data_IF_185932389969
#
_entry.id   IF_185932389969
#
_cell.length_a   1.000
_cell.length_b   1.000
_cell.length_c   1.000
_cell.angle_alpha   90.00
_cell.angle_beta   90.00
_cell.angle_gamma   90.00
#
_symmetry.space_group_name_H-M   'P 1'
#
loop_
_entity.id
_entity.type
_entity.pdbx_description
1 polymer ?
#
# COMPACT_ATOMS: atom_id res chain seq x y z
N UNK A 1 -13.46 -3.24 14.21
CA UNK A 1 -12.69 -1.65 14.12
C UNK A 1 -11.55 -2.47 13.16
N UNK A 2 -11.74 -1.43 12.02
CA UNK A 2 -10.64 -1.84 11.36
C UNK A 2 -9.06 -0.70 11.31
N UNK A 3 -7.92 -1.42 11.35
CA UNK A 3 -7.03 -0.77 11.67
C UNK A 3 -5.84 -0.55 10.11
N UNK A 4 -5.24 0.15 9.97
CA UNK A 4 -4.55 0.16 9.09
C UNK A 4 -2.99 0.53 9.06
N UNK A 5 -2.38 -0.56 8.72
CA UNK A 5 -1.20 -1.02 8.99
C UNK A 5 -0.09 -0.87 7.48
N UNK A 6 1.25 -0.12 8.09
CA UNK A 6 1.51 0.02 6.36
C UNK A 6 3.08 -0.52 6.96
N UNK A 7 3.70 -0.77 6.08
CA UNK A 7 5.22 -1.62 5.96
C UNK A 7 5.87 -0.29 5.87
N UNK A 8 7.49 -0.28 7.05
CA UNK A 8 8.63 0.04 6.80
C UNK A 8 9.53 -0.18 5.61
N UNK A 9 9.95 1.01 4.77
CA UNK A 9 10.55 0.44 3.89
C UNK A 9 11.74 -0.21 3.80
N UNK A 10 12.63 0.90 4.98
CA UNK A 10 14.29 0.15 5.35
C UNK A 10 14.37 -1.23 6.45
N UNK A 11 13.41 -1.61 6.53
CA UNK A 11 13.01 -2.24 7.51
C UNK A 11 12.31 -3.55 7.45
N UNK A 12 11.33 -3.38 6.52
CA UNK A 12 10.25 -4.54 6.53
C UNK A 12 9.04 -4.48 7.56
N UNK A 13 9.73 -3.82 8.91
CA UNK A 13 8.75 -3.99 9.82
C UNK A 13 7.54 -3.56 9.62
N UNK A 14 6.11 -4.40 9.82
CA UNK A 14 4.87 -4.04 10.09
C UNK A 14 4.67 -2.89 11.32
N UNK A 15 3.72 -1.92 10.98
CA UNK A 15 3.44 -0.67 12.30
C UNK A 15 2.18 0.06 11.87
N UNK A 16 1.60 -0.22 12.60
CA UNK A 16 0.00 0.97 12.86
C UNK A 16 1.02 2.34 13.16
N UNK A 17 0.39 3.61 12.41
CA UNK A 17 1.03 4.91 12.99
C UNK A 17 -0.37 5.45 13.90
N UNK A 18 -0.06 6.26 14.53
CA UNK A 18 -0.70 7.49 15.23
C UNK A 18 -0.17 8.56 15.52
N UNK A 19 -1.17 9.36 15.55
CA UNK A 19 -0.73 10.95 15.55
C UNK A 19 -0.28 11.34 17.28
N UNK A 20 -0.98 10.60 17.83
CA UNK A 20 -1.27 10.71 19.31
C UNK A 20 -0.40 10.03 20.09
N UNK A 21 0.70 9.76 21.53
CA UNK A 21 1.12 9.27 22.02
C UNK A 21 -0.22 7.90 22.94
N UNK A 22 0.53 6.75 22.71
CA UNK A 22 -0.44 5.73 23.06
C UNK A 22 0.57 4.92 23.72
N UNK A 23 0.11 3.83 24.84
CA UNK A 23 0.78 3.03 25.08
C UNK A 23 1.20 1.95 24.13
N UNK A 24 2.41 1.48 24.26
CA UNK A 24 3.03 0.48 23.42
C UNK A 24 3.67 0.95 21.91
N UNK A 25 2.99 2.60 21.59
CA UNK A 25 3.32 3.27 20.41
C UNK A 25 5.49 4.22 21.00
N UNK A 26 6.16 3.80 19.81
CA UNK A 26 7.14 4.44 20.07
C UNK A 26 7.21 6.09 19.18
N UNK A 27 7.48 6.75 19.67
CA UNK A 27 7.87 8.36 19.05
C UNK A 27 8.96 7.88 17.66
N UNK A 28 8.69 8.23 16.24
CA UNK A 28 9.03 8.09 15.01
C UNK A 28 9.56 9.52 14.52
N UNK A 29 10.18 10.12 14.08
CA UNK A 29 10.75 11.74 13.56
C UNK A 29 11.13 11.26 12.45
N UNK A 30 10.02 11.94 11.10
CA UNK A 30 10.60 12.17 9.64
C UNK A 30 11.71 12.70 9.77
N UNK A 31 12.11 12.50 8.68
CA UNK A 31 13.46 13.37 7.55
C UNK A 31 12.69 14.94 7.39
N UNK A 32 11.58 15.15 7.94
CA UNK A 32 10.70 16.48 7.34
C UNK A 32 10.83 16.99 8.89
N UNK A 33 11.17 16.78 9.85
CA UNK A 33 10.75 16.94 11.38
C UNK A 33 9.55 16.42 11.74
N UNK A 34 8.88 15.94 11.15
CA UNK A 34 7.30 15.75 11.55
C UNK A 34 6.95 14.50 12.80
N UNK A 35 6.73 14.42 13.83
CA UNK A 35 6.65 13.19 15.05
C UNK A 35 5.34 12.76 14.84
N UNK A 36 5.31 11.03 14.54
CA UNK A 36 4.12 10.63 15.09
C UNK A 36 4.64 9.32 15.59
N UNK A 37 3.75 8.74 16.37
CA UNK A 37 3.68 7.54 17.17
C UNK A 37 3.70 5.91 16.29
N UNK A 38 4.28 4.83 16.37
CA UNK A 38 4.39 3.74 15.72
C UNK A 38 4.97 2.73 16.61
N UNK A 39 3.52 1.32 16.96
CA UNK A 39 3.38 0.46 17.65
C UNK A 39 3.67 -1.12 16.42
N UNK A 40 4.68 -1.21 16.34
CA UNK A 40 5.62 -2.63 15.83
C UNK A 40 4.60 -3.92 15.52
N UNK A 41 4.85 -4.62 14.88
CA UNK A 41 4.35 -5.62 15.08
C UNK A 41 5.49 -6.96 14.43
N UNK A 42 5.94 -7.20 15.45
CA UNK A 42 7.29 -8.33 15.72
C UNK A 42 7.22 -9.46 14.59
N UNK A 43 6.26 -10.29 14.54
CA UNK A 43 5.54 -11.64 14.51
C UNK A 43 5.22 -11.73 12.70
N UNK A 44 5.09 -10.35 12.26
CA UNK A 44 4.27 -10.22 11.07
C UNK A 44 2.77 -10.25 11.21
N UNK A 45 2.05 -10.61 10.48
CA UNK A 45 0.24 -10.20 10.46
C UNK A 45 -0.07 -11.41 10.13
N UNK A 46 -0.85 -12.27 11.19
CA UNK A 46 -1.70 -13.21 11.33
C UNK A 46 -3.44 -13.04 10.60
N UNK A 47 -3.74 -13.52 9.99
CA UNK A 47 -5.43 -13.41 9.76
C UNK A 47 -6.00 -14.52 8.52
N UNK A 48 -7.42 -14.17 8.31
CA UNK A 48 -8.47 -14.73 7.31
C UNK A 48 -7.88 -13.40 6.13
N UNK A 49 -7.02 -13.92 5.15
CA UNK A 49 -7.15 -12.93 3.74
C UNK A 49 -8.70 -12.78 3.17
N UNK A 50 -9.07 -11.20 3.69
CA UNK A 50 -10.49 -11.09 3.20
C UNK A 50 -10.55 -10.75 1.93
N UNK A 51 -9.96 -9.61 1.54
CA UNK A 51 -9.63 -9.01 0.33
C UNK A 51 -8.43 -8.38 0.02
N UNK A 52 -8.04 -8.30 -1.42
CA UNK A 52 -6.80 -8.03 -2.45
C UNK A 52 -7.30 -6.56 -2.57
N UNK A 53 -6.94 -5.15 -2.57
CA UNK A 53 -7.22 -4.12 -3.03
C UNK A 53 -5.92 -3.38 -3.65
N UNK A 54 -6.98 -2.65 -4.98
CA UNK A 54 -5.70 -1.20 -5.02
C UNK A 54 -6.32 -0.13 -4.52
N UNK A 55 -5.26 0.68 -3.89
CA UNK A 55 -5.98 1.84 -3.49
C UNK A 55 -5.21 3.60 -3.33
N UNK A 56 -5.90 4.18 -3.87
CA UNK A 56 -4.69 5.22 -4.45
C UNK A 56 -5.12 6.29 -2.66
N UNK A 57 -3.64 6.90 -2.59
CA UNK A 57 -3.27 7.82 -1.50
C UNK A 57 -2.77 8.89 -1.60
N UNK A 58 -2.61 9.58 -0.63
CA UNK A 58 -1.89 10.70 -0.83
C UNK A 58 -0.18 10.90 -0.59
N UNK A 59 0.28 9.38 -0.18
CA UNK A 59 1.75 9.18 -0.57
C UNK A 59 2.03 8.39 -1.62
N UNK A 60 0.79 7.93 -2.57
CA UNK A 60 0.55 7.28 -3.76
C UNK A 60 -0.33 6.04 -3.87
N UNK A 61 -0.13 4.95 -4.96
CA UNK A 61 -1.09 3.81 -4.70
C UNK A 61 -0.57 2.85 -4.35
N UNK A 62 -1.34 2.03 -4.12
CA UNK A 62 -1.19 0.88 -2.98
C UNK A 62 -1.88 -0.36 -2.97
N UNK A 63 -1.06 -1.46 -3.25
CA UNK A 63 -1.67 -2.82 -2.71
C UNK A 63 -1.93 -2.94 -1.04
N UNK A 64 -3.18 -2.89 -0.80
CA UNK A 64 -3.89 -3.42 0.34
C UNK A 64 -3.98 -4.41 0.56
N UNK A 65 -3.47 -5.72 1.39
CA UNK A 65 -4.51 -7.13 1.97
C UNK A 65 -5.38 -6.70 3.12
N UNK A 66 -6.61 -7.00 3.01
CA UNK A 66 -7.35 -6.66 4.19
C UNK A 66 -7.30 -8.21 5.38
N UNK A 67 -6.76 -8.39 6.26
CA UNK A 67 -6.86 -9.47 7.23
C UNK A 67 -7.87 -9.31 8.05
N UNK A 68 -8.54 -10.33 8.69
CA UNK A 68 -9.32 -10.60 9.84
C UNK A 68 -8.70 -11.29 10.71
N UNK A 69 -8.28 -10.89 11.68
CA UNK A 69 -7.27 -11.81 13.06
C UNK A 69 -8.66 -12.82 13.85
N UNK A 70 -7.95 -13.17 14.40
CA UNK A 70 -8.58 -14.45 15.52
C UNK A 70 -9.85 -13.84 16.11
N UNK A 71 -9.27 -12.23 16.44
CA UNK A 71 -10.42 -11.37 17.46
C UNK A 71 -11.19 -11.09 16.49
N UNK A 72 -11.67 -11.12 15.32
CA UNK A 72 -12.46 -10.60 14.19
C UNK A 72 -12.35 -9.14 13.60
N UNK A 73 -11.35 -8.15 14.45
CA UNK A 73 -10.66 -7.30 13.73
C UNK A 73 -9.91 -7.27 12.48
N UNK A 74 -10.61 -6.69 11.29
CA UNK A 74 -9.78 -6.12 10.27
C UNK A 74 -8.45 -5.39 10.23
N UNK A 75 -7.38 -5.86 9.57
CA UNK A 75 -6.30 -5.44 9.79
C UNK A 75 -6.13 -5.35 8.35
N UNK A 76 -5.59 -4.18 7.65
CA UNK A 76 -5.67 -3.55 6.46
C UNK A 76 -4.04 -3.16 6.31
N UNK A 77 -3.16 -3.94 5.58
CA UNK A 77 -1.58 -4.16 5.35
C UNK A 77 -1.33 -3.59 4.11
N UNK A 78 -0.79 -2.48 4.15
CA UNK A 78 -0.23 -1.67 2.86
C UNK A 78 0.92 -1.47 2.30
N UNK A 79 1.24 -2.11 1.35
CA UNK A 79 2.46 -1.92 0.33
C UNK A 79 1.97 -1.10 -0.46
N UNK A 80 3.44 0.13 -0.83
CA UNK A 80 3.43 1.30 -2.09
C UNK A 80 3.62 0.48 -2.76
N UNK A 81 2.83 0.21 -4.01
CA UNK A 81 2.82 0.05 -5.61
C UNK A 81 3.79 0.14 -6.76
N UNK A 82 4.40 1.33 -6.30
CA UNK A 82 5.03 1.85 -7.17
C UNK A 82 6.53 2.60 -6.77
N UNK A 83 7.44 2.82 -7.19
CA UNK A 83 8.88 3.22 -6.64
C UNK A 83 8.68 4.59 -7.05
N UNK A 84 10.07 5.68 -6.82
CA UNK A 84 9.92 7.05 -7.33
C UNK A 84 10.04 7.26 -8.71
N UNK A 85 10.14 5.93 -9.63
CA UNK A 85 10.43 6.29 -11.28
C UNK A 85 9.63 5.91 -11.28
N UNK A 86 8.36 5.31 -10.90
CA UNK A 86 7.00 5.05 -11.46
C UNK A 86 6.74 3.41 -11.95
N UNK A 87 8.25 2.88 -11.35
CA UNK A 87 8.06 1.61 -11.95
C UNK A 87 7.15 1.44 -10.64
N UNK A 88 6.63 -0.58 -10.29
CA UNK A 88 6.48 -1.41 -9.84
C UNK A 88 7.50 -1.10 -8.96
N UNK A 89 7.41 -1.66 -7.39
CA UNK A 89 8.24 -1.25 -6.36
C UNK A 89 8.92 -3.09 -6.43
N UNK A 90 10.34 -2.74 -6.60
CA UNK A 90 10.80 -3.73 -6.59
C UNK A 90 11.32 -4.71 -5.03
N UNK A 91 11.21 -3.77 -4.28
CA UNK A 91 11.03 -4.43 -3.01
C UNK A 91 10.22 -5.12 -2.03
N UNK A 92 9.14 -4.73 -1.99
CA UNK A 92 7.70 -5.34 -1.73
C UNK A 92 6.46 -5.89 -2.74
N UNK A 93 6.00 -4.58 -3.12
CA UNK A 93 5.01 -5.04 -4.56
C UNK A 93 5.45 -6.18 -4.87
N UNK A 94 6.58 -5.82 -5.80
CA UNK A 94 6.62 -7.18 -7.39
C UNK A 94 6.46 -8.49 -6.35
N UNK A 95 7.36 -8.94 -5.42
CA UNK A 95 7.64 -9.48 -4.61
C UNK A 95 5.50 -10.46 -4.35
N UNK A 96 4.74 -9.62 -3.46
CA UNK A 96 3.91 -9.59 -3.09
C UNK A 96 2.86 -10.14 -4.48
N UNK A 97 3.13 -9.60 -5.63
CA UNK A 97 1.75 -9.92 -7.09
C UNK A 97 2.71 -10.83 -7.54
N UNK A 98 3.68 -11.22 -7.55
CA UNK A 98 3.90 -12.71 -8.14
C UNK A 98 3.93 -13.50 -6.98
N UNK A 99 3.45 -14.07 -6.00
CA UNK A 99 2.58 -14.81 -4.93
C UNK A 99 1.29 -14.50 -5.26
N UNK A 100 0.41 -13.67 -5.31
CA UNK A 100 -0.91 -13.18 -5.27
C UNK A 100 -2.07 -14.63 -5.88
N UNK A 101 -1.08 -15.23 -7.41
CA UNK A 101 -2.24 -16.35 -8.37
C UNK A 101 -1.99 -17.62 -7.16
N UNK A 102 -1.45 -17.79 -5.65
CA UNK A 102 -1.14 -18.91 -5.49
C UNK A 102 -1.72 -18.91 -3.75
N UNK A 103 -2.42 -17.55 -3.64
CA UNK A 103 -3.18 -16.65 -2.27
C UNK A 103 -4.80 -17.33 -2.33
N UNK A 104 -5.35 -17.84 -2.04
CA UNK A 104 -6.42 -18.08 -1.84
C UNK A 104 -7.33 -16.71 -0.73
N UNK A 105 -8.32 -15.98 -0.96
CA UNK A 105 -9.31 -15.41 -0.39
C UNK A 105 -9.90 -16.65 0.94
N UNK A 106 -10.37 -15.73 1.79
CA UNK A 106 -10.91 -16.67 2.70
C UNK A 106 -10.19 -17.99 3.73
N UNK A 107 -8.97 -17.34 3.19
CA UNK A 107 -7.45 -19.12 4.31
C UNK A 107 -7.06 -18.16 5.35
N UNK A 108 -6.32 -18.72 5.64
CA UNK A 108 -5.48 -18.41 6.88
C UNK A 108 -3.78 -18.04 6.45
N UNK A 109 -3.35 -16.92 7.21
CA UNK A 109 -2.24 -16.85 6.62
C UNK A 109 -1.67 -15.52 7.83
N UNK A 110 0.13 -15.87 7.81
CA UNK A 110 0.94 -15.37 8.41
C UNK A 110 1.49 -14.06 7.10
N UNK A 111 1.55 -13.07 7.39
CA UNK A 111 2.15 -12.31 6.36
C UNK A 111 3.24 -11.88 6.94
N UNK A 112 4.86 -11.60 6.39
CA UNK A 112 5.59 -11.10 7.21
C UNK A 112 6.78 -10.24 5.61
N UNK A 113 6.75 -8.72 5.82
CA UNK A 113 7.51 -8.51 4.85
C UNK A 113 9.26 -8.78 5.33
N UNK A 114 10.14 -8.57 4.57
CA UNK A 114 11.20 -9.00 5.42
C UNK A 114 12.67 -7.69 4.28
N UNK A 115 13.30 -7.53 4.93
CA UNK A 115 14.56 -6.72 4.58
C UNK A 115 15.57 -7.63 4.90
N UNK A 116 16.56 -8.52 3.96
CA UNK A 116 18.03 -8.89 4.78
C UNK A 116 18.94 -7.98 4.07
N UNK A 117 19.84 -7.70 4.93
CA UNK A 117 20.85 -6.77 4.35
C UNK A 117 22.08 -7.51 3.98
N UNK A 118 22.98 -6.56 3.31
CA UNK A 118 24.00 -7.71 2.70
C UNK A 118 25.03 -8.05 3.92
N UNK A 119 25.12 -8.93 3.93
CA UNK A 119 26.18 -9.77 5.26
C UNK A 119 27.45 -9.98 4.34
N UNK A 120 28.67 -10.38 5.39
CA UNK A 120 30.35 -11.04 4.74
C UNK A 120 29.38 -12.01 3.71
N UNK A 121 28.56 -12.72 4.74
CA UNK A 121 28.30 -14.17 3.79
C UNK A 121 27.09 -13.87 2.87
N UNK A 122 26.96 -12.81 2.39
CA UNK A 122 25.76 -12.76 1.41
C UNK A 122 26.25 -11.18 1.00
N UNK A 123 26.71 -11.37 -0.66
CA UNK A 123 27.14 -10.59 -1.52
C UNK A 123 26.06 -9.38 -1.81
N UNK A 124 24.53 -10.10 -1.62
CA UNK A 124 23.44 -9.37 -2.13
C UNK A 124 21.80 -9.11 -1.14
N UNK A 125 21.78 -7.87 -1.02
CA UNK A 125 20.65 -7.59 -0.09
C UNK A 125 19.37 -8.40 -0.55
N UNK A 126 18.17 -8.98 -0.22
CA UNK A 126 17.30 -9.36 -0.72
C UNK A 126 15.72 -8.51 -0.01
N UNK A 127 14.63 -8.30 -0.35
CA UNK A 127 13.58 -7.76 -0.03
C UNK A 127 12.74 -8.71 -0.33
N UNK A 128 11.35 -8.85 0.00
CA UNK A 128 10.11 -9.24 -0.37
C UNK A 128 9.01 -9.21 0.70
N UNK A 129 8.06 -10.08 0.64
CA UNK A 129 6.95 -10.59 1.23
C UNK A 129 6.91 -12.12 1.10
N UNK A 130 6.67 -12.50 2.94
CA UNK A 130 6.76 -13.74 2.83
C UNK A 130 5.08 -14.20 3.15
N UNK A 131 4.48 -14.67 2.40
CA UNK A 131 2.99 -15.20 2.74
C UNK A 131 3.47 -16.75 2.58
N UNK A 132 2.91 -17.44 4.35
CA UNK A 132 2.85 -18.70 4.80
C UNK A 132 1.36 -18.72 5.33
N UNK A 133 1.49 -19.84 5.45
CA UNK A 133 -0.18 -20.45 6.02
C UNK A 133 0.17 -20.69 7.27
N UNK A 134 -1.17 -20.41 8.15
CA UNK A 134 -0.61 -20.37 9.53
C UNK A 134 -2.66 -21.07 10.02
N UNK A 135 -2.08 -21.40 11.35
CA UNK A 135 -3.21 -21.70 12.44
C UNK A 135 -3.30 -20.19 13.15
N UNK A 136 -4.45 -19.72 12.83
CA UNK A 136 -5.02 -18.57 13.57
C UNK A 136 -5.05 -18.85 14.72
N UNK A 137 -5.71 -19.76 15.69
CA UNK A 137 -6.43 -20.42 17.01
C UNK A 137 -5.05 -20.62 17.52
N UNK A 138 -3.81 -21.53 17.24
CA UNK A 138 -2.42 -21.57 17.84
C UNK A 138 -1.56 -20.29 17.39
N UNK A 139 -2.04 -19.41 16.81
CA UNK A 139 -1.28 -18.39 15.85
C UNK A 139 0.44 -18.99 15.50
N UNK A 140 -0.07 -19.97 14.82
CA UNK A 140 1.70 -20.50 14.32
C UNK A 140 1.41 -20.55 12.89
N UNK A 141 2.93 -20.82 12.31
CA UNK A 141 3.14 -21.06 10.70
C UNK A 141 4.44 -21.92 10.86
N UNK A 142 3.72 -23.16 9.95
CA UNK A 142 5.07 -23.51 9.65
C UNK A 142 6.34 -23.14 8.43
N UNK A 143 7.00 -22.78 7.82
CA UNK A 143 7.90 -22.15 7.55
C UNK A 143 7.71 -23.18 6.06
N UNK A 144 8.00 -24.64 6.40
CA UNK A 144 7.56 -25.32 4.94
C UNK A 144 6.39 -24.87 4.35
N UNK A 145 5.50 -24.59 4.49
CA UNK A 145 3.98 -23.94 3.80
C UNK A 145 3.67 -22.92 3.34
N UNK A 146 5.12 -22.22 3.32
CA UNK A 146 5.41 -21.21 2.51
C UNK A 146 4.50 -20.56 1.25
N UNK A 147 3.61 -20.17 0.67
CA UNK A 147 3.19 -19.56 -0.21
C UNK A 147 3.76 -19.60 -1.13
N UNK A 148 4.12 -20.73 -2.54
CA UNK A 148 5.17 -20.63 -3.57
C UNK A 148 4.77 -19.58 -4.54
N UNK A 149 5.87 -18.70 -5.25
CA UNK A 149 5.61 -17.79 -5.99
C UNK A 149 5.09 -18.49 -7.58
N UNK A 150 4.06 -17.81 -7.89
CA UNK A 150 3.52 -18.33 -9.24
C UNK A 150 4.15 -17.87 -9.99
N UNK A 151 4.74 -16.40 -10.65
CA UNK A 151 5.84 -15.67 -11.60
C UNK A 151 7.29 -15.44 -11.19
N UNK A 152 8.01 -16.47 -12.05
CA UNK A 152 9.27 -16.45 -11.75
C UNK A 152 10.07 -15.52 -12.90
N UNK A 153 11.52 -15.28 -12.39
CA UNK A 153 12.49 -14.44 -13.09
C UNK A 153 13.12 -15.92 -14.07
N UNK A 154 13.33 -15.24 -15.17
CA UNK A 154 13.93 -16.00 -16.05
C UNK A 154 15.60 -16.14 -15.97
N UNK A 155 16.08 -16.85 -15.65
CA UNK A 155 17.96 -16.79 -16.04
C UNK A 155 17.97 -16.48 -17.09
N UNK A 156 19.60 -16.68 -17.43
CA UNK A 156 19.93 -15.75 -18.38
C UNK A 156 19.65 -16.11 -19.88
N UNK A 157 19.38 -17.38 -20.08
CA UNK A 157 19.44 -18.58 -21.07
C UNK A 157 18.20 -19.12 -21.71
N UNK A 158 17.13 -18.68 -20.29
CA UNK A 158 16.08 -19.17 -20.50
C UNK A 158 15.03 -18.75 -21.36
N UNK A 159 14.37 -19.58 -22.41
CA UNK A 159 12.83 -18.84 -22.86
C UNK A 159 11.57 -18.42 -22.06
N UNK A 160 10.99 -17.49 -22.66
CA UNK A 160 9.79 -17.25 -21.53
C UNK A 160 8.77 -17.98 -21.97
N UNK A 161 8.16 -18.28 -20.88
CA UNK A 161 6.93 -18.84 -20.68
C UNK A 161 5.78 -18.17 -19.67
N UNK A 162 4.81 -18.56 -20.18
CA UNK A 162 3.36 -17.88 -19.25
C UNK A 162 3.48 -17.28 -17.89
N UNK A 163 4.59 -18.23 -17.03
CA UNK A 163 4.65 -17.45 -16.21
C UNK A 163 5.84 -16.75 -15.56
N UNK A 164 6.31 -16.53 -16.26
CA UNK A 164 7.72 -15.49 -16.30
C UNK A 164 7.71 -14.38 -16.71
N UNK A 165 8.47 -13.41 -15.29
CA UNK A 165 8.46 -12.37 -15.77
C UNK A 165 9.14 -11.22 -16.63
N UNK A 166 8.68 -10.73 -17.61
CA UNK A 166 9.29 -10.20 -18.74
C UNK A 166 10.89 -9.95 -18.32
N UNK A 167 11.64 -10.14 -19.39
CA UNK A 167 13.36 -10.16 -19.21
C UNK A 167 13.59 -8.68 -19.25
N UNK A 168 14.19 -7.72 -18.68
CA UNK A 168 14.75 -6.65 -18.64
C UNK A 168 16.13 -6.94 -19.84
N UNK A 169 15.86 -6.35 -20.51
CA UNK A 169 16.52 -5.87 -21.72
C UNK A 169 17.77 -4.55 -21.08
N UNK A 170 19.29 -5.15 -21.15
CA UNK A 170 19.77 -4.02 -20.84
C UNK A 170 20.79 -3.44 -21.72
N UNK A 171 21.41 -2.16 -21.76
CA UNK A 171 21.94 -1.56 -23.03
C UNK A 171 23.16 -0.67 -22.37
N UNK A 172 23.97 -0.22 -22.88
CA UNK A 172 24.50 0.37 -22.45
C UNK A 172 24.55 1.98 -22.59
N UNK A 173 24.48 3.22 -21.52
CA UNK A 173 23.43 4.39 -21.36
C UNK A 173 24.95 5.03 -20.65
N UNK A 174 25.17 5.71 -21.21
CA UNK A 174 26.44 6.77 -20.59
C UNK A 174 27.44 6.22 -19.51
N UNK A 175 27.97 4.86 -19.97
CA UNK A 175 29.01 4.28 -19.44
C UNK A 175 28.60 3.07 -18.70
N UNK A 176 27.23 2.96 -18.40
CA UNK A 176 26.77 2.43 -17.96
C UNK A 176 26.04 1.03 -18.38
N UNK A 177 25.64 0.20 -17.76
CA UNK A 177 24.79 -0.78 -18.59
C UNK A 177 22.98 -0.80 -17.77
N UNK A 178 22.53 -0.26 -18.18
CA UNK A 178 21.10 0.00 -17.39
C UNK A 178 20.44 -0.90 -18.02
N UNK A 179 19.08 -1.03 -17.35
CA UNK A 179 17.40 -1.46 -18.55
C UNK A 179 16.99 -0.30 -19.30
N UNK A 180 16.51 -1.32 -20.27
CA UNK A 180 15.80 0.58 -21.07
C UNK A 180 14.56 0.51 -20.79
N UNK A 181 14.18 1.66 -21.09
CA UNK A 181 12.49 2.40 -20.50
C UNK A 181 11.56 1.28 -20.75
N UNK A 182 11.75 0.92 -21.95
CA UNK A 182 10.72 -0.25 -23.02
C UNK A 182 10.64 -1.49 -22.29
N UNK A 183 11.87 -2.11 -21.61
CA UNK A 183 11.61 -3.18 -21.10
C UNK A 183 11.78 -3.39 -19.43
N UNK A 184 11.66 -2.21 -18.87
CA UNK A 184 10.66 -1.97 -17.70
C UNK A 184 9.46 -1.38 -17.70
N UNK A 185 9.04 -0.77 -18.85
CA UNK A 185 7.88 -0.64 -18.97
C UNK A 185 6.85 -1.65 -19.17
N UNK A 186 7.29 -2.63 -19.79
CA UNK A 186 6.61 -4.37 -20.18
C UNK A 186 6.18 -5.16 -19.08
N UNK A 187 7.66 -4.23 -18.09
CA UNK A 187 7.88 -5.80 -17.06
C UNK A 187 6.96 -5.07 -16.01
N UNK A 188 6.27 -3.58 -16.07
CA UNK A 188 5.20 -2.90 -14.91
C UNK A 188 4.18 -2.77 -15.23
N UNK A 189 4.00 -3.30 -16.52
CA UNK A 189 2.35 -2.97 -17.20
C UNK A 189 2.27 -4.96 -16.88
N UNK A 190 3.10 -5.79 -17.00
CA UNK A 190 2.52 -7.02 -16.47
C UNK A 190 2.32 -7.47 -15.50
N UNK A 191 3.25 -6.59 -14.91
CA UNK A 191 3.09 -6.51 -12.92
C UNK A 191 1.75 -6.64 -12.59
N UNK A 192 1.42 -4.93 -13.25
CA UNK A 192 -0.08 -4.50 -12.38
C UNK A 192 -1.32 -5.55 -13.76
N UNK A 193 -1.24 -5.77 -14.54
CA UNK A 193 -1.99 -6.87 -15.26
C UNK A 193 -2.34 -7.69 -14.58
N UNK A 194 -0.97 -8.79 -13.91
CA UNK A 194 -1.35 -9.73 -12.81
C UNK A 194 -1.46 -9.19 -11.55
N UNK A 195 -1.30 -7.47 -11.10
CA UNK A 195 -2.00 -7.44 -9.46
C UNK A 195 -3.67 -7.17 -9.83
N UNK A 196 -4.11 -6.68 -11.13
CA UNK A 196 -5.37 -6.67 -11.30
C UNK A 196 -6.56 -7.33 -11.77
N UNK A 197 -6.14 -8.86 -11.76
CA UNK A 197 -6.67 -10.40 -12.15
C UNK A 197 -7.23 -10.51 -10.58
N UNK A 198 -6.37 -10.37 -9.35
CA UNK A 198 -6.37 -10.44 -8.26
C UNK A 198 -6.79 -9.68 -7.52
N UNK A 199 -7.23 -8.36 -7.39
CA UNK A 199 -7.48 -7.09 -7.06
C UNK A 199 -9.17 -8.34 -7.10
N UNK A 200 -9.86 -8.07 -5.24
CA UNK A 200 -11.02 -8.51 -4.89
C UNK A 200 -12.25 -7.49 -5.72
N UNK A 201 -13.12 -7.55 -6.76
CA UNK A 201 -14.25 -6.80 -6.78
C UNK A 201 -14.81 -6.02 -5.36
N UNK A 202 -14.73 -4.39 -4.96
CA UNK A 202 -15.35 -3.93 -4.77
C UNK A 202 -16.52 -4.19 -4.71
N UNK A 203 -16.80 -5.27 -3.65
CA UNK A 203 -18.65 -4.51 -3.13
C UNK A 203 -18.60 -3.22 -2.16
N UNK A 204 -19.02 -2.55 -3.38
CA UNK A 204 -19.48 -0.98 -3.03
C UNK A 204 -19.68 -1.53 -1.61
N UNK A 205 -19.75 -1.17 -0.45
CA UNK A 205 -20.40 -1.06 0.73
C UNK A 205 -21.10 0.17 0.63
N UNK A 206 -22.69 -0.24 0.18
CA UNK A 206 -23.54 0.75 -0.13
C UNK A 206 -23.28 1.53 1.53
N UNK A 207 -22.72 2.86 0.92
CA UNK A 207 -22.66 4.34 2.59
C UNK A 207 -24.28 4.17 2.05
N UNK A 208 -24.68 4.59 3.87
CA UNK A 208 -26.07 4.09 3.47
C UNK A 208 -26.16 6.31 3.63
N UNK A 209 -26.92 6.13 2.16
CA UNK A 209 -26.60 7.70 1.87
C UNK A 209 -27.04 8.68 2.92
N UNK A 210 -26.34 9.69 3.21
CA UNK A 210 -26.46 10.66 3.81
C UNK A 210 -27.98 11.27 3.09
N UNK A 211 -28.65 11.84 4.58
CA UNK A 211 -29.89 12.32 4.43
C UNK A 211 -29.68 13.49 3.34
N UNK A 212 -30.63 13.27 2.51
CA UNK A 212 -30.14 14.96 1.42
C UNK A 212 -30.51 15.87 2.28
N UNK A 213 -29.70 16.84 1.54
CA UNK A 213 -29.45 18.51 3.02
C UNK A 213 -30.86 18.94 2.83
N UNK A 214 -30.81 19.33 3.66
CA UNK A 214 -32.63 20.16 4.23
C UNK A 214 -32.39 21.45 3.22
N UNK A 215 -33.18 21.14 1.90
CA UNK A 215 -33.52 22.56 1.73
C UNK A 215 -33.94 23.88 2.47
N UNK A 216 -32.95 24.58 2.43
CA UNK A 216 -32.84 25.85 3.37
C UNK A 216 -34.14 27.13 2.49
N UNK A 217 -35.40 27.71 3.03
CA UNK A 217 -36.18 27.98 2.80
C UNK A 217 -35.80 28.87 2.29
N UNK A 218 -36.22 29.78 1.04
CA UNK A 218 -36.22 30.54 0.06
C UNK A 218 -36.39 32.32 0.55
N UNK A 219 -35.93 32.96 1.02
CA UNK A 219 -35.83 34.15 1.61
C UNK A 219 -37.09 34.76 0.60
N UNK A 220 -38.85 35.01 1.27
CA UNK A 220 -38.96 36.21 0.42
C UNK A 220 -38.95 37.48 0.11
N UNK A 221 -39.32 38.05 -0.61
CA UNK A 221 -38.84 38.80 -1.57
C UNK A 221 -40.00 40.25 -0.75
N UNK A 222 -39.19 41.23 -0.10
CA UNK A 222 -40.28 42.45 0.49
C UNK A 222 -39.31 43.82 -0.42
N UNK A 223 -39.48 44.32 -1.37
CA UNK A 223 -39.66 46.18 -1.32
C UNK A 223 -38.56 47.06 -1.33
N UNK A 224 -38.12 47.64 -2.27
CA UNK A 224 -37.27 48.81 -1.96
C UNK A 224 -38.07 50.02 -1.26
N UNK A 225 -37.15 50.26 -0.85
CA UNK A 225 -37.50 52.09 -0.80
C UNK A 225 -35.78 52.86 -0.92
N UNK A 226 -36.34 53.49 -1.78
CA UNK A 226 -34.91 54.80 -1.89
C UNK A 226 -35.09 55.97 -0.68
N UNK A 227 -33.73 56.51 -0.05
CA UNK A 227 -34.19 57.51 0.32
C UNK A 227 -32.27 57.83 0.79
N UNK A 228 -31.68 59.05 0.44
CA UNK A 228 -30.63 59.88 0.49
C UNK A 228 -29.08 59.39 0.94
N UNK A 229 -27.68 59.32 0.55
CA UNK A 229 -27.16 59.80 0.79
C UNK A 229 -27.08 61.22 1.27
N UNK A 230 -25.95 61.44 2.95
CA UNK A 230 -25.30 63.00 2.61
C UNK A 230 -23.91 62.09 3.00
N UNK A 231 -23.19 63.13 2.20
CA UNK A 231 -21.73 62.78 2.60
C UNK A 231 -21.22 63.11 3.66
N UNK A 232 -19.95 62.63 3.78
CA UNK A 232 -18.62 63.02 4.24
C UNK A 232 -17.11 62.02 4.67
N UNK A 233 -16.36 63.07 4.04
CA UNK A 233 -15.05 62.67 4.03
C UNK A 233 -14.57 61.75 5.37
N UNK A 234 -13.42 61.15 5.15
CA UNK A 234 -12.95 61.10 5.99
C UNK A 234 -11.28 60.24 6.02
N UNK A 235 -9.90 60.38 5.07
CA UNK A 235 -9.09 59.55 5.36
C UNK A 235 -8.65 58.86 6.53
N UNK A 236 -7.77 57.75 5.94
CA UNK A 236 -7.33 56.95 6.91
C UNK A 236 -5.77 57.37 7.06
N UNK A 237 -5.16 57.76 7.79
CA UNK A 237 -4.10 57.81 7.89
C UNK A 237 -3.24 56.79 7.71
N UNK A 238 -1.66 56.82 6.97
CA UNK A 238 -1.15 55.56 6.67
C UNK A 238 -0.97 54.14 6.94
#
# INVERSE_FOLDING_TARGET
MAKYLNVEFGTGRIYERSTEKKEGYEEFTSSKGNTSYRKYYQKGLYGTLTAIEKRDSPIGEQIQLTLKDKSGEYNNLQFGLYDANGNVDNRFAESLIRTLPNVKINADYRIFPYVIEKSETSKYGSSGVSIVRADLEAETANKEDKVPVAYRYLAKDEIAGPNDVPKLVFKEQRGKNRPTAASMEEKTNFLYDVLMRFVTPSTKKEEPSAPAPAKKPEPASAQSFVVDSPASEQKLPF
#
